data_IF_858263066890
#
_entry.id   IF_858263066890
#
_cell.length_a   1.000
_cell.length_b   1.000
_cell.length_c   1.000
_cell.angle_alpha   90.00
_cell.angle_beta   90.00
_cell.angle_gamma   90.00
#
_symmetry.space_group_name_H-M   'P 1'
#
loop_
_entity.id
_entity.type
_entity.pdbx_description
1 polymer ?
#
# COMPACT_ATOMS: atom_id res chain seq x y z
N UNK A 1 20.77 24.16 3.46
CA UNK A 1 19.68 22.96 3.60
C UNK A 1 18.71 23.19 2.59
N UNK A 2 17.77 24.46 2.36
CA UNK A 2 16.97 24.79 1.45
C UNK A 2 17.08 24.13 0.44
N UNK A 3 18.31 24.88 -0.32
CA UNK A 3 18.59 24.38 -1.71
C UNK A 3 19.06 23.20 -2.23
N UNK A 4 19.11 22.16 -1.73
CA UNK A 4 18.97 20.73 -1.11
C UNK A 4 17.55 19.97 -1.28
N UNK A 5 16.59 20.97 -0.42
CA UNK A 5 15.38 20.29 -0.44
C UNK A 5 14.56 20.81 -1.73
N UNK A 6 14.85 22.10 -1.94
CA UNK A 6 13.81 22.62 -3.28
C UNK A 6 14.44 21.46 -4.57
N UNK A 7 15.52 21.00 -4.87
CA UNK A 7 16.66 19.97 -5.57
C UNK A 7 15.98 18.66 -5.53
N UNK A 8 15.54 18.48 -4.50
CA UNK A 8 15.11 17.12 -4.18
C UNK A 8 13.20 16.99 -4.51
N UNK A 9 13.14 18.22 -3.77
CA UNK A 9 11.14 17.63 -4.20
C UNK A 9 11.09 18.11 -6.37
N UNK A 10 12.23 18.89 -6.95
CA UNK A 10 11.95 19.11 -7.93
C UNK A 10 12.43 17.74 -8.97
N UNK A 11 13.46 16.86 -7.99
CA UNK A 11 13.48 15.59 -8.56
C UNK A 11 12.49 14.84 -8.69
N UNK A 12 11.72 14.37 -7.47
CA UNK A 12 10.76 13.64 -7.04
C UNK A 12 9.49 13.98 -8.15
N UNK A 13 9.22 15.37 -8.42
CA UNK A 13 8.48 15.54 -9.37
C UNK A 13 8.66 15.23 -10.99
N UNK A 14 9.89 15.71 -10.76
CA UNK A 14 10.22 15.30 -12.46
C UNK A 14 9.84 13.74 -12.77
N UNK A 15 10.51 12.95 -11.85
CA UNK A 15 10.29 11.35 -12.11
C UNK A 15 9.03 10.95 -12.08
N UNK A 16 8.15 11.73 -11.77
CA UNK A 16 6.49 11.67 -11.43
C UNK A 16 5.71 11.59 -12.77
N UNK A 17 6.50 13.03 -13.33
CA UNK A 17 6.12 13.00 -14.64
C UNK A 17 6.73 12.29 -15.60
N UNK A 18 7.71 12.03 -15.72
CA UNK A 18 8.25 11.12 -16.06
C UNK A 18 7.36 9.48 -16.41
N UNK A 19 6.86 9.34 -14.84
CA UNK A 19 6.41 8.08 -15.09
C UNK A 19 5.00 8.05 -15.39
N UNK A 20 4.14 9.13 -15.72
CA UNK A 20 2.75 9.71 -16.04
C UNK A 20 3.45 9.66 -17.74
N UNK A 21 4.24 9.93 -17.82
CA UNK A 21 4.78 10.49 -19.37
C UNK A 21 4.70 8.45 -20.34
N UNK A 22 5.63 7.50 -18.82
CA UNK A 22 5.59 6.31 -19.26
C UNK A 22 4.53 5.72 -19.55
N UNK A 23 3.09 5.80 -19.07
CA UNK A 23 1.90 5.44 -19.15
C UNK A 23 1.24 4.55 -17.70
N UNK A 24 2.25 5.44 -16.52
CA UNK A 24 1.72 4.91 -15.26
C UNK A 24 0.71 5.60 -15.32
N UNK A 25 -0.67 4.83 -14.55
CA UNK A 25 -2.30 5.47 -13.95
C UNK A 25 -1.73 6.11 -12.71
N UNK A 26 -1.46 5.31 -11.68
CA UNK A 26 -1.16 5.75 -10.54
C UNK A 26 1.01 6.18 -9.98
N UNK A 27 0.81 7.19 -9.19
CA UNK A 27 2.12 6.90 -8.95
C UNK A 27 2.53 6.90 -7.15
N UNK A 28 2.97 5.63 -6.67
CA UNK A 28 3.44 6.04 -5.12
C UNK A 28 4.22 6.77 -4.54
N UNK A 29 4.35 7.74 -3.34
CA UNK A 29 5.15 8.24 -2.73
C UNK A 29 5.73 8.43 -1.61
N UNK A 30 6.71 7.91 -1.29
CA UNK A 30 7.37 7.79 0.38
C UNK A 30 7.28 8.84 0.85
N UNK A 31 6.44 8.94 2.24
CA UNK A 31 5.97 10.22 2.93
C UNK A 31 6.87 9.51 4.44
N UNK A 32 7.89 9.60 4.68
CA UNK A 32 8.68 8.49 6.03
C UNK A 32 8.42 9.97 7.37
N UNK A 33 8.84 11.53 6.86
CA UNK A 33 8.36 11.94 7.89
C UNK A 33 7.47 13.28 7.38
N UNK A 34 7.37 14.28 8.47
CA UNK A 34 6.68 15.20 8.75
C UNK A 34 6.84 16.31 7.53
N UNK A 35 8.44 16.70 7.29
CA UNK A 35 9.12 17.59 6.22
C UNK A 35 8.44 16.66 5.12
N UNK A 36 8.88 15.44 4.62
CA UNK A 36 8.23 14.74 3.64
C UNK A 36 6.98 15.20 2.78
N UNK A 37 6.10 14.87 4.50
CA UNK A 37 4.27 15.49 3.97
C UNK A 37 4.30 17.03 3.76
N UNK A 38 5.30 18.02 3.86
CA UNK A 38 5.26 19.41 3.67
C UNK A 38 5.51 19.09 2.00
N UNK A 39 6.78 18.76 1.58
CA UNK A 39 6.93 18.47 0.39
C UNK A 39 5.89 17.72 -0.61
N UNK A 40 5.82 16.33 0.29
CA UNK A 40 3.83 16.17 -0.60
C UNK A 40 3.05 17.05 -1.05
N UNK A 41 2.73 18.33 -0.75
CA UNK A 41 1.97 19.39 -0.75
C UNK A 41 2.20 19.84 -2.02
N UNK A 42 3.59 20.10 -1.95
CA UNK A 42 4.06 21.12 -3.13
C UNK A 42 4.25 19.98 -4.39
N UNK A 43 4.74 18.91 -4.27
CA UNK A 43 4.62 17.67 -5.28
C UNK A 43 3.06 17.48 -5.90
N UNK A 44 2.53 17.24 -5.02
CA UNK A 44 0.59 17.07 -5.56
C UNK A 44 -0.01 18.11 -6.34
N UNK A 45 0.49 19.44 -5.73
CA UNK A 45 -0.22 20.80 -6.71
C UNK A 45 0.59 20.87 -8.01
N UNK A 46 1.34 20.32 -8.35
CA UNK A 46 2.75 20.22 -9.17
C UNK A 46 2.28 19.12 -10.61
N UNK A 47 1.21 18.19 -9.72
CA UNK A 47 1.19 17.11 -10.69
C UNK A 47 -0.10 16.46 -10.76
N UNK A 48 -0.50 15.96 -11.95
CA UNK A 48 -1.58 15.66 -12.34
C UNK A 48 -2.33 14.00 -12.10
N UNK A 49 -1.22 13.20 -11.90
CA UNK A 49 -1.54 11.89 -11.93
C UNK A 49 -2.03 11.96 -10.17
N UNK A 50 -2.88 10.68 -10.22
CA UNK A 50 -3.03 9.91 -8.84
C UNK A 50 -1.99 9.63 -7.92
N UNK A 51 -1.66 10.72 -6.70
CA UNK A 51 -0.59 10.08 -5.62
C UNK A 51 -1.31 9.30 -4.71
N UNK A 52 -0.47 8.04 -4.52
CA UNK A 52 -1.25 6.96 -3.24
C UNK A 52 0.51 7.73 -2.48
N UNK A 53 0.75 8.09 -1.04
CA UNK A 53 0.88 8.02 -0.15
C UNK A 53 1.64 6.89 0.50
N UNK A 54 3.11 6.91 0.80
CA UNK A 54 3.41 5.44 1.87
C UNK A 54 4.17 6.14 3.26
N UNK A 55 2.87 5.50 3.86
CA UNK A 55 3.20 5.86 5.44
C UNK A 55 3.66 4.59 5.75
N UNK A 56 4.42 4.29 6.95
CA UNK A 56 5.10 3.38 7.50
C UNK A 56 4.68 3.29 8.73
N UNK A 57 4.58 4.37 9.73
CA UNK A 57 4.59 4.62 11.55
C UNK A 57 3.70 5.23 12.06
N UNK A 58 4.19 6.86 11.12
CA UNK A 58 3.48 7.65 12.28
C UNK A 58 1.85 8.04 11.71
N UNK A 59 0.78 7.80 12.24
CA UNK A 59 -0.47 8.36 12.21
C UNK A 59 -0.83 9.73 12.38
N UNK A 60 0.22 10.84 12.48
CA UNK A 60 0.25 11.71 12.06
C UNK A 60 0.81 12.47 10.76
N UNK A 61 1.42 11.92 10.35
CA UNK A 61 1.82 11.92 8.62
C UNK A 61 0.88 11.60 8.10
N UNK A 62 0.28 10.77 7.92
CA UNK A 62 -0.90 10.38 7.42
C UNK A 62 -2.41 11.50 7.26
N UNK A 63 -2.68 11.83 8.88
CA UNK A 63 -3.28 12.82 8.66
C UNK A 63 -2.89 14.14 8.09
N UNK A 64 -2.03 14.57 7.75
CA UNK A 64 -1.03 15.60 7.08
C UNK A 64 -1.38 15.43 5.51
N UNK A 65 -1.01 14.21 4.82
CA UNK A 65 -1.20 13.97 3.99
C UNK A 65 -2.50 14.00 3.38
N UNK A 66 -3.84 13.37 3.89
CA UNK A 66 -5.15 13.76 3.87
C UNK A 66 -5.54 14.92 3.68
N UNK A 67 -5.01 15.87 4.51
CA UNK A 67 -5.00 17.58 4.40
C UNK A 67 -4.93 18.00 2.99
N UNK A 68 -3.89 17.66 3.08
CA UNK A 68 -3.14 18.14 1.35
C UNK A 68 -3.41 17.60 0.29
N UNK A 69 -4.84 16.76 0.29
CA UNK A 69 -5.37 16.22 -0.84
C UNK A 69 -5.12 14.94 -1.41
N UNK A 70 -3.96 13.79 -0.87
CA UNK A 70 -3.83 12.68 -1.51
C UNK A 70 -5.39 12.21 -2.39
N UNK A 71 -4.56 11.16 -2.98
CA UNK A 71 -5.48 10.15 -3.64
C UNK A 71 -5.66 9.13 -2.93
N UNK A 72 -4.86 8.42 -2.44
CA UNK A 72 -5.04 7.86 -1.89
C UNK A 72 -4.04 7.29 -0.22
N UNK A 73 -4.32 6.78 0.75
CA UNK A 73 -3.18 6.55 1.54
C UNK A 73 -2.57 5.45 1.45
N UNK A 74 -1.44 4.41 1.54
CA UNK A 74 -1.05 3.27 2.21
C UNK A 74 -0.77 3.43 3.23
N UNK A 75 -0.96 2.44 4.27
CA UNK A 75 -1.03 2.14 5.48
C UNK A 75 -0.60 0.93 5.83
N UNK A 76 -0.55 0.13 7.07
CA UNK A 76 0.24 -1.16 7.72
C UNK A 76 -1.11 -0.49 9.34
N UNK A 77 -2.02 -0.92 9.32
CA UNK A 77 -2.48 -0.99 10.70
C UNK A 77 -1.50 -1.32 11.41
N UNK A 78 -0.99 -2.79 11.75
CA UNK A 78 -0.30 -3.38 12.75
C UNK A 78 1.31 -2.21 12.64
N UNK A 79 1.40 -1.55 11.99
CA UNK A 79 2.71 -0.45 12.22
C UNK A 79 2.29 0.83 12.79
N UNK A 80 1.04 1.36 12.53
CA UNK A 80 0.53 2.57 13.05
C UNK A 80 0.38 2.45 14.46
N UNK A 81 0.49 1.54 15.77
CA UNK A 81 0.57 1.40 16.67
C UNK A 81 -1.12 1.23 17.34
N UNK A 82 -1.51 2.28 18.29
CA UNK A 82 -2.38 1.93 18.60
C UNK A 82 -4.04 2.01 18.15
N UNK A 83 -4.88 1.18 18.38
CA UNK A 83 -6.19 0.89 17.98
C UNK A 83 -6.84 2.48 17.51
N UNK A 84 -6.80 3.46 18.58
CA UNK A 84 -6.93 5.15 18.62
C UNK A 84 -6.28 5.73 17.45
N UNK A 85 -5.28 5.82 17.36
CA UNK A 85 -4.43 6.01 16.02
C UNK A 85 -4.96 5.62 15.32
N UNK A 86 -5.38 4.65 15.06
CA UNK A 86 -5.92 3.69 13.39
C UNK A 86 -7.60 4.55 13.33
N UNK A 87 -8.24 4.56 14.92
CA UNK A 87 -9.22 5.36 14.37
C UNK A 87 -9.10 7.01 13.72
N UNK A 88 -8.54 7.39 14.59
CA UNK A 88 -8.44 8.74 14.09
C UNK A 88 -7.75 9.19 12.44
N UNK A 89 -6.94 8.05 11.95
CA UNK A 89 -6.97 8.12 10.47
C UNK A 89 -8.11 7.48 9.98
N UNK A 90 -8.69 6.74 10.31
CA UNK A 90 -10.43 6.12 9.48
C UNK A 90 -11.39 7.21 9.20
N UNK A 91 -11.16 7.80 10.88
CA UNK A 91 -12.20 9.33 10.82
C UNK A 91 -11.95 10.35 9.95
N UNK A 92 -10.83 10.45 9.45
CA UNK A 92 -10.35 11.42 8.72
C UNK A 92 -10.87 11.13 7.15
N UNK A 93 -10.44 9.81 7.08
CA UNK A 93 -10.30 9.38 6.11
C UNK A 93 -11.35 9.13 5.49
N UNK A 94 -12.67 8.62 6.40
CA UNK A 94 -14.14 9.22 6.13
C UNK A 94 -14.74 10.21 5.08
N UNK A 95 -14.37 11.76 6.21
CA UNK A 95 -14.79 12.88 6.41
C UNK A 95 -14.46 13.30 4.99
N UNK A 96 -13.01 12.89 4.30
CA UNK A 96 -12.55 13.45 3.29
C UNK A 96 -12.89 12.08 1.91
N UNK A 97 -13.41 11.49 2.11
CA UNK A 97 -13.75 10.01 1.67
C UNK A 97 -12.47 10.00 0.60
N UNK A 98 -11.24 9.66 1.32
CA UNK A 98 -9.67 9.25 0.83
C UNK A 98 -9.72 7.34 0.83
N UNK A 99 -10.03 6.99 -0.14
CA UNK A 99 -9.51 5.41 0.05
C UNK A 99 -8.26 5.21 0.69
N UNK A 100 -8.15 3.56 1.40
CA UNK A 100 -7.10 3.24 2.19
C UNK A 100 -6.50 2.33 1.20
N UNK A 101 -4.82 2.25 1.26
CA UNK A 101 -4.69 0.76 0.62
C UNK A 101 -3.75 0.10 1.91
N UNK A 102 -3.94 -1.27 2.17
CA UNK A 102 -3.92 -1.73 3.50
C UNK A 102 -2.51 -2.83 2.77
N UNK A 103 -1.42 -3.04 3.53
CA UNK A 103 -0.40 -3.99 2.73
C UNK A 103 -0.21 -4.62 3.64
N UNK A 104 0.16 -6.06 3.16
CA UNK A 104 0.73 -7.01 4.32
C UNK A 104 2.01 -7.67 3.17
N UNK A 105 2.76 -7.70 3.36
CA UNK A 105 4.19 -8.49 2.86
C UNK A 105 4.67 -9.58 3.98
N UNK A 106 5.18 -10.93 3.54
CA UNK A 106 5.89 -12.09 3.92
C UNK A 106 6.87 -11.28 4.22
N UNK A 107 7.65 -10.82 4.26
CA UNK A 107 8.98 -10.18 4.96
C UNK A 107 8.81 -9.23 6.24
N UNK A 108 7.18 -8.89 6.56
CA UNK A 108 7.02 -8.05 7.67
C UNK A 108 6.12 -8.27 8.62
N UNK A 109 5.56 -9.68 8.36
CA UNK A 109 4.79 -10.64 9.17
C UNK A 109 4.95 -10.21 10.63
N UNK A 110 3.99 -10.41 11.61
CA UNK A 110 3.57 -10.12 12.90
C UNK A 110 4.02 -11.07 13.41
N UNK A 111 5.35 -10.93 14.97
CA UNK A 111 5.95 -12.17 15.37
C UNK A 111 5.01 -12.87 16.26
N UNK A 112 3.70 -12.57 16.54
CA UNK A 112 3.14 -13.72 16.90
C UNK A 112 2.65 -14.80 15.73
N UNK A 113 2.48 -14.37 14.55
CA UNK A 113 2.44 -14.72 13.43
C UNK A 113 3.43 -15.92 12.94
N UNK A 114 4.62 -15.13 13.32
CA UNK A 114 5.89 -16.16 12.53
C UNK A 114 6.50 -17.29 13.72
N UNK A 115 5.81 -17.17 15.13
CA UNK A 115 5.74 -17.85 16.36
C UNK A 115 4.64 -18.70 15.84
N UNK A 116 3.50 -18.33 15.56
CA UNK A 116 2.38 -19.51 15.07
C UNK A 116 2.56 -20.32 13.94
N UNK A 117 3.14 -20.17 12.86
CA UNK A 117 3.33 -20.84 11.68
C UNK A 117 4.53 -20.81 11.50
N UNK A 118 6.05 -20.38 12.40
CA UNK A 118 7.15 -21.02 11.95
C UNK A 118 7.56 -20.19 10.34
N UNK A 119 7.93 -20.63 9.47
CA UNK A 119 8.31 -20.10 8.25
C UNK A 119 6.73 -19.28 7.89
N UNK A 120 7.28 -17.97 6.86
CA UNK A 120 5.73 -17.36 6.11
C UNK A 120 5.38 -17.96 5.21
N UNK A 121 3.60 -18.41 5.14
CA UNK A 121 3.25 -18.83 4.10
C UNK A 121 1.94 -18.24 4.08
N UNK A 122 1.05 -19.23 3.42
CA UNK A 122 -0.20 -18.05 2.29
C UNK A 122 -1.26 -18.18 3.69
N UNK A 123 -1.24 -18.77 4.65
CA UNK A 123 -2.17 -19.02 5.50
C UNK A 123 -2.02 -17.78 6.93
N UNK A 124 -0.83 -17.77 6.71
CA UNK A 124 -0.25 -16.71 8.12
C UNK A 124 -0.07 -15.46 7.56
N UNK A 125 0.02 -15.28 6.06
CA UNK A 125 -0.26 -13.95 4.89
C UNK A 125 -1.47 -13.38 5.37
N UNK A 126 -2.99 -14.54 4.73
CA UNK A 126 -4.52 -14.66 4.70
C UNK A 126 -4.81 -14.01 6.51
N UNK A 127 -4.34 -14.73 7.31
CA UNK A 127 -4.36 -14.11 8.99
C UNK A 127 -4.46 -12.92 8.90
N UNK A 128 -2.61 -12.97 8.86
CA UNK A 128 -2.51 -11.29 8.89
C UNK A 128 -3.15 -9.76 8.44
N UNK A 129 -3.80 -10.30 7.13
CA UNK A 129 -4.31 -9.53 6.24
C UNK A 129 -5.84 -9.57 6.98
N UNK A 130 -6.55 -10.54 7.21
CA UNK A 130 -7.72 -10.48 7.97
C UNK A 130 -8.33 -9.66 9.47
N UNK A 131 -6.72 -9.64 9.94
CA UNK A 131 -6.75 -8.80 11.15
C UNK A 131 -7.33 -7.47 10.71
N UNK A 132 -5.77 -6.93 9.92
CA UNK A 132 -6.04 -6.02 9.37
C UNK A 132 -7.18 -5.22 8.54
N UNK A 133 -8.23 -6.08 7.61
CA UNK A 133 -9.97 -6.03 7.50
C UNK A 133 -10.66 -5.92 8.67
N UNK A 134 -10.94 -6.66 9.71
CA UNK A 134 -11.16 -6.68 11.00
C UNK A 134 -11.08 -5.65 11.74
N UNK A 135 -10.27 -4.70 11.48
CA UNK A 135 -9.86 -3.38 12.19
C UNK A 135 -10.77 -2.13 11.39
N UNK A 136 -10.79 -2.42 10.02
CA UNK A 136 -11.23 -1.23 9.30
C UNK A 136 -12.54 -1.24 9.71
N UNK A 137 -13.36 -2.61 9.54
CA UNK A 137 -15.15 -3.07 9.71
C UNK A 137 -15.22 -3.14 11.10
N UNK A 138 -14.75 -3.08 12.09
CA UNK A 138 -14.71 -2.52 13.38
C UNK A 138 -15.22 -0.83 13.10
N UNK A 139 -14.34 -0.44 12.94
CA UNK A 139 -14.83 1.07 12.61
C UNK A 139 -15.77 1.31 11.31
N UNK A 140 -16.25 -0.01 10.64
CA UNK A 140 -17.14 0.42 9.54
C UNK A 140 -16.56 1.06 8.37
N UNK A 141 -15.29 0.95 7.85
CA UNK A 141 -14.92 1.82 6.74
C UNK A 141 -14.09 0.38 5.67
N UNK A 142 -15.28 0.59 4.20
CA UNK A 142 -15.01 -0.29 3.61
C UNK A 142 -14.47 0.07 2.36
N UNK A 143 -14.08 1.89 2.22
CA UNK A 143 -13.35 2.38 1.03
C UNK A 143 -11.95 1.79 1.24
N UNK A 144 -11.29 0.81 1.13
CA UNK A 144 -10.04 0.16 0.84
C UNK A 144 -9.69 -0.77 -0.09
N UNK A 145 -8.72 -1.04 -0.50
CA UNK A 145 -7.99 -2.19 -0.94
C UNK A 145 -7.01 -2.87 -0.53
N UNK A 146 -7.05 -3.93 -0.71
CA UNK A 146 -5.82 -4.95 -0.33
C UNK A 146 -4.90 -5.33 -0.90
N UNK A 147 -3.49 -5.30 -0.10
CA UNK A 147 -2.70 -6.05 -1.15
C UNK A 147 -1.97 -6.81 0.23
N UNK A 148 -1.34 -8.69 -0.28
CA UNK A 148 -0.63 -9.10 -0.24
C UNK A 148 0.75 -9.91 -0.72
N UNK A 149 1.29 -9.51 -0.62
CA UNK A 149 3.01 -9.74 -1.44
C UNK A 149 3.83 -10.43 -1.33
N UNK A 150 4.40 -10.83 -1.61
CA UNK A 150 5.57 -12.18 -1.51
C UNK A 150 6.45 -12.15 -2.77
N UNK A 151 7.63 -12.44 -2.95
CA UNK A 151 8.65 -12.69 -3.72
C UNK A 151 8.46 -14.17 -4.15
N UNK A 152 7.45 -14.92 -4.02
CA UNK A 152 7.40 -16.58 -3.71
C UNK A 152 6.10 -16.56 -4.45
N UNK A 153 6.07 -16.63 -5.78
CA UNK A 153 4.84 -16.33 -6.38
C UNK A 153 3.85 -17.49 -5.99
N UNK A 154 3.92 -19.15 -5.69
CA UNK A 154 2.97 -19.91 -5.00
C UNK A 154 2.44 -19.03 -4.28
N UNK A 155 2.94 -18.93 -2.90
CA UNK A 155 2.80 -18.48 -1.22
C UNK A 155 2.11 -16.61 -2.32
N UNK A 156 2.16 -16.01 -3.20
CA UNK A 156 1.64 -14.50 -3.45
C UNK A 156 0.17 -15.23 -4.11
N UNK A 157 0.50 -16.23 -5.11
CA UNK A 157 -0.88 -16.68 -5.70
C UNK A 157 -1.88 -17.46 -4.95
N UNK A 158 -1.37 -18.58 -3.88
CA UNK A 158 -2.39 -19.06 -3.29
C UNK A 158 -2.74 -17.93 -1.90
N UNK A 159 -2.25 -17.40 -1.71
CA UNK A 159 -2.45 -16.42 -0.29
C UNK A 159 -3.86 -15.02 -1.01
N UNK A 160 -3.82 -14.56 -2.26
CA UNK A 160 -4.99 -14.06 -2.96
C UNK A 160 -5.67 -14.49 -3.14
N UNK A 161 -5.79 -16.11 -4.12
CA UNK A 161 -6.65 -17.03 -3.97
C UNK A 161 -7.63 -17.20 -2.87
N UNK A 162 -7.22 -17.21 -1.73
CA UNK A 162 -7.88 -17.82 -0.19
C UNK A 162 -8.60 -16.24 0.22
N UNK A 163 -7.60 -15.14 -0.03
CA UNK A 163 -8.14 -13.89 0.28
C UNK A 163 -9.67 -13.68 -0.37
N UNK A 164 -9.51 -13.70 -1.60
CA UNK A 164 -10.77 -13.27 -2.51
C UNK A 164 -12.09 -14.22 -2.45
N UNK A 165 -11.80 -15.31 -1.34
CA UNK A 165 -13.09 -15.48 -1.20
C UNK A 165 -13.60 -14.84 0.27
N UNK A 166 -12.88 -14.15 0.81
CA UNK A 166 -13.17 -13.78 2.47
C UNK A 166 -13.77 -12.41 2.12
N UNK A 167 -12.96 -11.42 1.29
CA UNK A 167 -13.61 -10.43 0.82
C UNK A 167 -13.86 -9.74 -0.40
N UNK A 168 -14.99 -8.77 -0.25
CA UNK A 168 -15.66 -7.76 -1.82
C UNK A 168 -14.55 -6.99 -2.41
N UNK A 169 -13.51 -6.55 -1.13
CA UNK A 169 -12.84 -5.13 -1.44
C UNK A 169 -11.56 -5.36 -2.75
N UNK A 170 -11.13 -4.58 -3.12
CA UNK A 170 -10.42 -4.54 -4.93
C UNK A 170 -8.74 -5.12 -4.02
N UNK A 171 -8.31 -5.95 -4.90
CA UNK A 171 -6.88 -6.80 -4.37
C UNK A 171 -6.20 -6.18 -4.94
N UNK A 172 -5.00 -5.23 -4.86
CA UNK A 172 -3.96 -4.84 -5.45
C UNK A 172 -3.36 -5.71 -5.67
N UNK A 173 -2.95 -6.27 -6.80
CA UNK A 173 -1.49 -7.71 -6.97
C UNK A 173 -0.52 -7.19 -7.14
N UNK A 174 0.71 -8.09 -7.32
CA UNK A 174 2.07 -7.41 -7.11
C UNK A 174 2.67 -8.60 -6.37
N UNK A 175 4.18 -9.05 -7.22
CA UNK A 175 5.15 -10.24 -6.99
C UNK A 175 6.12 -9.19 -6.35
N UNK A 176 6.72 -9.36 -5.57
CA UNK A 176 7.55 -8.08 -4.97
C UNK A 176 8.60 -9.04 -4.86
N UNK A 177 9.66 -7.48 -4.72
CA UNK A 177 11.43 -8.39 -4.17
C UNK A 177 11.86 -9.61 -5.29
N UNK A 178 11.40 -9.35 -6.19
CA UNK A 178 11.11 -10.85 -7.08
C UNK A 178 12.54 -10.83 -8.17
N UNK A 179 13.48 -10.26 -7.48
CA UNK A 179 15.03 -10.18 -8.25
C UNK A 179 15.44 -9.05 -9.18
N UNK A 180 15.88 -9.01 -10.07
CA UNK A 180 16.68 -8.23 -11.46
C UNK A 180 15.24 -8.01 -12.06
N UNK A 181 15.40 -6.90 -12.94
CA UNK A 181 14.28 -6.36 -14.43
C UNK A 181 13.96 -7.95 -14.70
N UNK A 182 14.75 -8.50 -15.60
CA UNK A 182 14.56 -9.59 -16.36
C UNK A 182 14.14 -10.77 -15.93
N UNK A 183 14.44 -11.17 -14.51
CA UNK A 183 14.01 -12.41 -13.28
C UNK A 183 12.38 -11.91 -12.84
N UNK A 184 12.15 -11.22 -12.30
CA UNK A 184 11.02 -9.61 -11.74
C UNK A 184 9.88 -9.93 -12.55
N UNK A 185 10.29 -9.25 -13.89
CA UNK A 185 9.47 -9.56 -15.08
C UNK A 185 8.30 -10.55 -15.17
N UNK A 186 9.48 -12.23 -15.04
CA UNK A 186 9.24 -13.30 -15.75
C UNK A 186 8.50 -13.59 -14.28
N UNK A 187 9.10 -13.54 -13.34
CA UNK A 187 7.95 -13.68 -12.11
C UNK A 187 6.50 -13.02 -12.17
N UNK A 188 6.84 -11.97 -12.17
CA UNK A 188 5.44 -11.18 -11.99
C UNK A 188 4.27 -11.49 -13.32
N UNK A 189 4.80 -11.62 -14.57
CA UNK A 189 3.85 -12.04 -15.05
C UNK A 189 3.75 -13.50 -14.88
N UNK A 190 4.15 -14.33 -14.70
CA UNK A 190 3.50 -15.57 -14.35
C UNK A 190 2.33 -15.27 -13.03
N UNK A 191 2.74 -14.77 -11.85
CA UNK A 191 1.96 -14.72 -10.92
C UNK A 191 0.73 -13.75 -11.07
N UNK A 192 0.77 -12.88 -11.87
CA UNK A 192 -0.10 -11.76 -12.07
C UNK A 192 -1.34 -12.56 -13.18
N UNK A 193 -0.69 -13.23 -14.10
CA UNK A 193 -1.31 -13.79 -15.38
C UNK A 193 -2.11 -14.92 -14.46
N UNK A 194 -1.86 -15.83 -13.88
CA UNK A 194 -2.50 -16.79 -13.05
C UNK A 194 -4.00 -16.30 -12.18
N UNK A 195 -3.53 -15.02 -11.40
CA UNK A 195 -4.55 -14.15 -10.89
C UNK A 195 -5.56 -14.01 -11.72
N UNK A 196 -4.74 -13.04 -12.91
CA UNK A 196 -5.87 -12.01 -13.67
C UNK A 196 -6.72 -13.06 -14.33
N UNK A 197 -6.25 -14.24 -15.32
CA UNK A 197 -7.35 -15.34 -15.33
C UNK A 197 -7.57 -16.10 -14.78
N UNK A 198 -8.17 -15.79 -13.44
CA UNK A 198 -9.13 -16.52 -12.84
C UNK A 198 -10.28 -15.12 -11.95
N UNK A 199 -9.79 -13.61 -12.40
CA UNK A 199 -10.75 -12.98 -11.98
C UNK A 199 -10.34 -12.41 -11.19
N UNK A 200 -9.16 -12.55 -10.62
CA UNK A 200 -8.90 -11.91 -9.33
C UNK A 200 -7.98 -10.89 -9.56
N UNK A 201 -8.36 -9.57 -8.52
CA UNK A 201 -8.17 -7.88 -9.16
C UNK A 201 -7.84 -7.91 -10.33
N UNK A 202 -8.76 -8.06 -11.13
CA UNK A 202 -9.52 -7.19 -12.17
C UNK A 202 -10.20 -5.97 -12.12
N UNK A 203 -9.80 -4.84 -12.04
CA UNK A 203 -10.57 -3.70 -11.33
C UNK A 203 -9.92 -2.63 -13.03
#
# INVERSE_FOLDING_TARGET
>A
HVKRRRQRQMCIRDRINDLEEAGADIVRVSVPSMEAAEAFKNIKQLTNIPLVSDIHFDHKIALRVMEYGVDCVRINPGNIGSEKKIKEVIDVAKDKNIPLRVGVNAGSLEKDLQLKYGEPNSDALVESAMRHVKILEKFNYDNFKLSIKSSDIYMAVESYQKISDLIDQPLHLGITESGSLKTGTVKSSIGLGILLMQGIGAV
#
